data_IF_771669392842
#
_entry.id   IF_771669392842
#
_cell.length_a   1.000
_cell.length_b   1.000
_cell.length_c   1.000
_cell.angle_alpha   90.00
_cell.angle_beta   90.00
_cell.angle_gamma   90.00
#
_symmetry.space_group_name_H-M   'P 1'
#
loop_
_entity.id
_entity.type
_entity.pdbx_description
1 polymer ?
#
# COMPACT_ATOMS: atom_id res chain seq x y z
N UNK A 1 -2.72 4.78 7.51
CA UNK A 1 -3.13 5.74 6.86
C UNK A 1 -3.66 4.76 5.66
N UNK A 2 -4.89 4.68 5.54
CA UNK A 2 -5.66 3.55 4.36
C UNK A 2 -5.99 4.39 3.33
N UNK A 3 -5.94 3.22 2.21
CA UNK A 3 -5.87 3.83 0.66
C UNK A 3 -6.42 3.04 -0.29
N UNK A 4 -7.56 3.12 -0.99
CA UNK A 4 -8.66 2.39 -1.96
C UNK A 4 -8.33 2.53 -2.82
N UNK A 5 -8.00 1.34 -3.62
CA UNK A 5 -7.78 1.76 -4.96
C UNK A 5 -8.48 0.52 -5.82
N UNK A 6 -9.08 0.48 -7.01
CA UNK A 6 -9.65 -0.20 -8.01
C UNK A 6 -8.85 -1.34 -8.69
N UNK A 7 -7.37 -1.57 -8.07
CA UNK A 7 -5.93 -2.56 -8.83
C UNK A 7 -5.35 -2.71 -8.06
N UNK A 8 -4.45 -3.89 -7.53
CA UNK A 8 -3.38 -3.71 -7.29
C UNK A 8 -2.54 -2.78 -7.41
N UNK A 9 -1.95 -1.75 -6.09
CA UNK A 9 -1.45 -0.27 -5.95
C UNK A 9 0.21 -1.04 -6.15
N UNK A 10 0.62 -1.73 -7.00
CA UNK A 10 2.19 -2.26 -7.11
C UNK A 10 3.21 -0.75 -7.12
N UNK A 11 2.67 0.16 -8.18
CA UNK A 11 3.93 1.30 -8.20
C UNK A 11 4.17 1.75 -7.18
N UNK A 12 2.53 2.46 -6.43
CA UNK A 12 2.83 3.20 -5.44
C UNK A 12 3.77 2.45 -4.25
N UNK A 13 3.47 1.30 -3.98
CA UNK A 13 3.93 0.41 -2.79
C UNK A 13 5.91 0.75 -3.23
N UNK A 14 6.07 0.46 -4.59
CA UNK A 14 7.43 0.64 -4.95
C UNK A 14 7.96 1.49 -4.72
N UNK A 15 7.08 2.66 -5.06
CA UNK A 15 7.60 4.07 -4.94
C UNK A 15 8.00 4.56 -3.36
N UNK A 16 6.59 4.41 -2.59
CA UNK A 16 7.06 3.97 -1.14
C UNK A 16 7.84 3.84 -0.46
N UNK A 17 8.77 2.89 -1.00
CA UNK A 17 9.88 1.49 -0.48
C UNK A 17 11.20 2.24 -1.31
N UNK A 18 10.97 3.00 -2.16
CA UNK A 18 12.26 3.56 -2.82
C UNK A 18 12.16 4.75 -1.86
N UNK A 19 11.35 5.72 -1.63
CA UNK A 19 11.35 6.90 -0.67
C UNK A 19 11.60 6.80 0.78
N UNK A 20 10.73 6.09 1.07
CA UNK A 20 11.06 5.77 2.59
C UNK A 20 11.66 4.92 3.45
N UNK A 21 12.34 3.86 2.58
CA UNK A 21 13.27 2.50 2.68
C UNK A 21 11.92 1.59 3.57
N UNK A 22 13.07 1.20 4.34
CA UNK A 22 12.04 0.27 5.41
C UNK A 22 11.57 0.88 6.69
N UNK A 23 11.04 1.96 6.80
CA UNK A 23 10.80 3.12 7.83
C UNK A 23 9.16 3.15 7.31
N UNK A 24 8.54 2.40 6.17
CA UNK A 24 7.42 1.96 6.49
C UNK A 24 6.75 0.74 5.82
N UNK A 25 6.15 0.61 6.43
CA UNK A 25 5.47 -0.98 6.18
C UNK A 25 3.90 -0.47 5.17
N UNK A 26 3.91 -1.67 4.52
CA UNK A 26 2.58 -1.48 3.87
C UNK A 26 1.85 -3.06 4.30
N UNK A 27 0.80 -3.25 4.31
CA UNK A 27 -0.47 -4.11 4.85
C UNK A 27 -1.57 -4.39 3.75
N UNK A 28 -2.02 -5.13 3.24
CA UNK A 28 -3.72 -4.94 2.80
C UNK A 28 -4.13 -5.62 3.16
N UNK A 29 -5.50 -4.90 3.96
CA UNK A 29 -6.07 -4.77 4.72
C UNK A 29 -7.86 -5.73 3.45
N UNK A 30 -7.94 -5.47 2.64
CA UNK A 30 -9.07 -5.70 1.41
C UNK A 30 -7.85 -6.67 0.01
N UNK A 31 -8.13 -7.19 -0.60
CA UNK A 31 -7.44 -7.56 -1.57
C UNK A 31 -8.94 -8.38 -2.92
N UNK A 32 -10.17 -7.42 -2.59
CA UNK A 32 -11.09 -7.56 -4.06
C UNK A 32 -11.01 -7.29 -4.82
N UNK A 33 -11.05 -7.93 -6.58
CA UNK A 33 -11.38 -7.01 -7.48
C UNK A 33 -12.03 -6.28 -7.64
N UNK A 34 -11.31 -4.92 -8.19
CA UNK A 34 -12.35 -3.26 -7.72
C UNK A 34 -12.12 -2.86 -6.53
N UNK A 35 -11.50 -3.49 -5.52
CA UNK A 35 -11.34 -2.91 -4.09
C UNK A 35 -10.46 -3.26 -3.65
N UNK A 36 -9.32 -2.77 -3.83
CA UNK A 36 -7.90 -3.39 -2.49
C UNK A 36 -7.74 -2.09 -1.56
N UNK A 37 -7.48 -2.37 -0.94
CA UNK A 37 -7.36 -1.39 0.64
C UNK A 37 -6.14 -2.13 0.55
N UNK A 38 -5.00 -1.05 0.95
CA UNK A 38 -3.81 -0.86 1.62
C UNK A 38 -3.68 -0.10 2.89
N UNK A 39 -3.24 -0.47 3.84
CA UNK A 39 -2.56 0.55 4.99
C UNK A 39 -1.07 0.98 5.39
N UNK A 40 -0.87 2.03 4.99
CA UNK A 40 0.76 2.08 5.46
C UNK A 40 1.01 2.94 7.02
N UNK A 41 1.71 1.98 7.16
CA UNK A 41 2.36 2.27 8.84
C UNK A 41 3.50 2.87 8.88
N UNK A 42 4.35 3.59 9.99
CA UNK A 42 5.67 3.67 9.67
C UNK A 42 5.77 2.35 11.26
N UNK A 43 7.22 1.99 10.46
CA UNK A 43 7.74 1.43 11.69
C UNK A 43 8.70 2.13 12.90
#
# INVERSE_FOLDING_TARGET
MQFVNDHDPLPLIDQMHQRYGGTVEVKYVERQPGNIVIRFTRR
#
